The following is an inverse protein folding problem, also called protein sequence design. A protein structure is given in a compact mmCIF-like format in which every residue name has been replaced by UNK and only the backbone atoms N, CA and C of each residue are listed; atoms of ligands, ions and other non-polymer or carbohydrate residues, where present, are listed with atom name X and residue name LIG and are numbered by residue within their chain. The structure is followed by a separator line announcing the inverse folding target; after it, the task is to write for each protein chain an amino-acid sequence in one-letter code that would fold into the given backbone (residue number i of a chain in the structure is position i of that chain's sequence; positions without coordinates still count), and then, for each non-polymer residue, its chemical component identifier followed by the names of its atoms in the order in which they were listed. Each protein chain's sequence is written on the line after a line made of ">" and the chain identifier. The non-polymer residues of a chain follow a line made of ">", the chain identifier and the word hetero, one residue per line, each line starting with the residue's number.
data_IF_337534193110
#
_entry.id   IF_337534193110
#
_cell.length_a   1.000
_cell.length_b   1.000
_cell.length_c   1.000
_cell.angle_alpha   90.00
_cell.angle_beta   90.00
_cell.angle_gamma   90.00
#
_symmetry.space_group_name_H-M   'P 1'
#
loop_
_entity.id
_entity.type
_entity.pdbx_description
1 polymer ?
#
# COMPACT_ATOMS: atom_id res chain seq x y z
N UNK A 1 -31.09 43.84 -10.40
CA UNK A 1 -31.51 42.61 -10.85
C UNK A 1 -29.75 41.80 -11.25
N UNK A 2 -29.41 40.95 -9.94
CA UNK A 2 -28.52 40.20 -10.35
C UNK A 2 -29.16 38.94 -10.44
N UNK A 3 -28.83 37.80 -10.79
CA UNK A 3 -29.05 36.36 -11.85
C UNK A 3 -28.19 35.67 -11.03
N UNK A 4 -29.30 34.87 -10.16
CA UNK A 4 -28.65 33.55 -9.56
C UNK A 4 -28.03 32.48 -10.06
N UNK A 5 -27.13 32.27 -10.53
CA UNK A 5 -26.61 31.18 -11.13
C UNK A 5 -25.51 29.82 -10.62
N UNK A 6 -25.25 29.54 -9.88
CA UNK A 6 -24.84 27.98 -9.53
C UNK A 6 -24.45 27.77 -8.59
N UNK A 7 -25.71 26.95 -7.89
CA UNK A 7 -25.43 25.75 -7.87
C UNK A 7 -24.30 25.49 -6.65
N UNK A 8 -25.20 24.31 -5.70
CA UNK A 8 -25.17 23.53 -4.74
C UNK A 8 -23.75 23.51 -3.91
N UNK A 9 -23.60 23.76 -3.18
CA UNK A 9 -23.00 23.09 -2.11
C UNK A 9 -21.76 22.22 -2.81
N UNK A 10 -20.58 22.60 -2.78
CA UNK A 10 -18.92 21.83 -2.74
C UNK A 10 -18.96 21.19 -1.39
N UNK A 11 -20.40 19.95 -1.37
CA UNK A 11 -20.02 18.80 -0.55
C UNK A 11 -18.49 18.73 -0.24
N UNK A 12 -18.04 19.36 0.57
CA UNK A 12 -16.80 18.75 0.84
C UNK A 12 -16.87 17.68 1.48
N UNK A 13 -16.57 16.27 0.93
CA UNK A 13 -16.36 15.34 1.40
C UNK A 13 -14.74 15.50 1.47
N UNK A 14 -14.99 15.42 2.86
CA UNK A 14 -13.60 15.24 3.15
C UNK A 14 -13.23 14.12 3.43
N UNK A 15 -12.87 12.78 2.57
CA UNK A 15 -12.53 12.00 2.19
C UNK A 15 -11.15 12.18 2.99
N UNK A 16 -10.72 12.06 4.09
CA UNK A 16 -9.99 12.54 4.77
C UNK A 16 -8.48 11.56 3.64
N UNK A 17 -7.98 12.25 2.86
CA UNK A 17 -6.85 11.71 2.26
C UNK A 17 -5.70 11.07 3.16
N UNK A 18 -5.87 9.99 3.08
CA UNK A 18 -4.57 9.05 3.74
C UNK A 18 -4.01 8.92 3.19
N UNK A 19 -2.90 9.97 2.97
CA UNK A 19 -1.80 10.23 1.90
C UNK A 19 -1.09 9.15 1.89
N UNK A 20 -0.60 8.27 1.25
CA UNK A 20 0.58 7.30 1.44
C UNK A 20 1.79 8.15 1.62
N UNK A 21 2.55 8.41 1.76
CA UNK A 21 4.00 8.62 1.65
C UNK A 21 5.00 8.11 0.58
N UNK A 22 5.58 8.95 -0.03
CA UNK A 22 6.04 8.54 -1.30
C UNK A 22 7.87 7.99 -0.63
N UNK A 23 8.07 8.15 0.51
CA UNK A 23 9.24 6.62 1.11
C UNK A 23 8.25 5.68 1.56
N UNK A 24 7.37 5.65 2.21
CA UNK A 24 6.45 4.56 2.45
C UNK A 24 5.88 3.63 1.23
N UNK A 25 5.80 4.14 0.15
CA UNK A 25 5.57 3.38 -1.37
C UNK A 25 6.95 2.81 -1.78
N UNK A 26 7.81 3.92 -1.33
CA UNK A 26 9.33 3.55 -2.10
C UNK A 26 9.54 1.34 -0.83
N UNK A 27 9.54 1.85 0.39
CA UNK A 27 9.79 0.56 1.44
C UNK A 27 8.52 -0.28 1.04
N UNK A 28 7.46 0.06 0.45
CA UNK A 28 6.32 -1.28 0.21
C UNK A 28 7.20 -1.84 -1.25
N UNK A 29 7.69 -1.12 -1.90
CA UNK A 29 8.34 -1.64 -3.72
C UNK A 29 9.65 -2.30 -3.07
N UNK A 30 10.59 -2.27 -2.33
CA UNK A 30 11.54 -2.59 -1.75
C UNK A 30 11.28 -3.95 -0.91
N UNK A 31 10.17 -4.29 -0.15
CA UNK A 31 9.85 -5.26 0.33
C UNK A 31 9.31 -6.29 0.04
N UNK A 32 8.49 -5.67 -1.21
CA UNK A 32 8.08 -6.58 -2.06
C UNK A 32 8.98 -7.43 -3.03
N UNK A 33 9.84 -6.54 -3.71
CA UNK A 33 11.03 -6.89 -4.73
C UNK A 33 12.11 -7.99 -3.37
N UNK A 34 12.56 -7.79 -2.51
CA UNK A 34 13.05 -8.30 -1.72
C UNK A 34 12.53 -9.59 -1.62
N UNK A 35 11.04 -9.54 -1.17
CA UNK A 35 10.20 -10.80 -1.19
C UNK A 35 10.39 -11.97 -2.29
N UNK A 36 10.09 -11.33 -3.64
CA UNK A 36 10.48 -11.85 -4.74
C UNK A 36 12.18 -12.44 -4.99
N UNK A 37 12.70 -12.00 -4.46
CA UNK A 37 14.49 -12.16 -4.52
C UNK A 37 14.31 -13.55 -3.57
N UNK A 38 13.39 -13.66 -2.68
CA UNK A 38 13.60 -14.76 -1.50
C UNK A 38 14.40 -14.16 -0.44
N UNK A 39 14.74 -12.97 -0.40
CA UNK A 39 15.61 -12.02 0.87
C UNK A 39 14.51 -11.44 1.93
N UNK A 40 14.14 -12.33 2.89
CA UNK A 40 13.28 -12.06 3.98
C UNK A 40 13.26 -11.20 4.80
N UNK A 41 14.81 -11.07 4.92
CA UNK A 41 15.20 -10.09 5.75
C UNK A 41 14.97 -9.12 5.38
N UNK A 42 15.31 -8.50 4.21
CA UNK A 42 15.38 -7.12 3.67
C UNK A 42 13.92 -6.98 3.49
N UNK A 43 12.89 -8.06 3.52
CA UNK A 43 11.30 -7.47 3.02
C UNK A 43 11.06 -7.35 4.47
N UNK A 44 11.79 -7.92 5.76
CA UNK A 44 10.74 -7.01 7.42
C UNK A 44 11.33 -5.86 7.32
N UNK A 45 12.57 -5.45 7.34
CA UNK A 45 13.36 -5.04 7.47
C UNK A 45 12.66 -3.38 6.58
N UNK A 46 12.18 -3.32 5.15
CA UNK A 46 11.62 -2.50 4.57
C UNK A 46 10.07 -2.10 5.09
N UNK A 47 9.64 -3.23 5.22
CA UNK A 47 7.64 -3.02 6.29
C UNK A 47 7.57 -2.10 7.36
N UNK A 48 9.16 -2.75 8.27
CA UNK A 48 8.94 -2.01 9.40
C UNK A 48 9.42 -0.18 9.64
N UNK A 49 10.16 0.23 8.37
CA UNK A 49 10.39 1.62 7.76
C UNK A 49 9.11 1.86 7.73
N UNK A 50 8.29 1.68 7.03
CA UNK A 50 6.83 1.96 7.21
C UNK A 50 5.91 2.56 8.04
N UNK A 51 5.37 3.78 7.91
CA UNK A 51 4.73 3.87 9.21
C UNK A 51 3.45 4.09 9.51
N UNK A 52 2.86 4.02 10.08
CA UNK A 52 1.69 3.18 10.60
C UNK A 52 0.48 4.38 9.76
N UNK A 53 0.52 5.08 10.10
CA UNK A 53 -0.26 6.07 9.08
C UNK A 53 -0.42 5.98 7.65
N UNK A 54 0.77 5.76 6.71
CA UNK A 54 1.07 5.39 5.43
C UNK A 54 0.71 3.59 5.57
N UNK A 55 0.98 2.91 6.38
CA UNK A 55 0.25 1.44 6.52
C UNK A 55 -0.91 1.50 6.14
N UNK A 56 -1.94 1.91 7.56
CA UNK A 56 -3.61 2.21 7.24
C UNK A 56 -3.69 2.68 5.88
N UNK A 57 -3.04 3.64 5.34
CA UNK A 57 -3.91 4.79 3.82
C UNK A 57 -3.62 3.57 3.10
N UNK A 58 -2.82 2.32 2.97
CA UNK A 58 -2.45 1.37 1.72
C UNK A 58 -3.16 -0.31 2.06
N UNK A 59 -3.47 0.05 3.02
CA UNK A 59 -4.64 -0.93 3.46
C UNK A 59 -6.34 -0.42 3.11
N UNK A 60 -6.70 0.65 3.64
CA UNK A 60 -7.79 1.37 3.11
C UNK A 60 -7.45 1.26 1.25
N UNK A 61 -6.53 1.86 0.75
CA UNK A 61 -6.71 1.68 -0.61
C UNK A 61 -6.50 0.48 -1.35
N UNK A 62 -6.11 -0.44 -0.80
CA UNK A 62 -6.44 -1.60 -1.33
C UNK A 62 -7.78 -1.98 -1.10
N UNK A 63 -8.31 -1.98 0.22
CA UNK A 63 -9.85 -2.61 0.45
C UNK A 63 -10.63 -1.69 -0.63
N UNK A 64 -9.90 -0.47 -0.68
CA UNK A 64 -11.21 -0.10 -1.85
C UNK A 64 -11.26 -0.59 -3.21
N UNK A 65 -10.40 -1.39 -3.63
CA UNK A 65 -10.00 -2.17 -4.78
C UNK A 65 -10.42 -3.70 -4.79
N UNK A 66 -10.87 -4.37 -3.65
CA UNK A 66 -10.73 -5.22 -2.97
C UNK A 66 -10.28 -6.25 -2.45
N UNK A 67 -8.90 -5.69 -2.59
CA UNK A 67 -7.30 -6.45 -2.05
C UNK A 67 -7.46 -6.77 -0.54
N UNK A 68 -6.67 -7.45 -0.58
CA UNK A 68 -6.09 -7.84 1.15
C UNK A 68 -4.43 -7.40 1.01
N UNK A 69 -3.95 -6.29 2.05
CA UNK A 69 -2.16 -6.35 2.15
C UNK A 69 -1.35 -7.60 2.38
N UNK A 70 -2.22 -8.76 3.05
CA UNK A 70 -1.77 -9.35 3.59
C UNK A 70 -1.69 -10.52 2.12
N UNK A 71 -2.67 -10.22 1.59
CA UNK A 71 -2.45 -11.41 0.49
C UNK A 71 -1.59 -10.97 -0.91
N UNK A 72 -1.78 -9.94 -0.61
CA UNK A 72 -0.69 -9.08 -1.27
C UNK A 72 0.91 -9.54 -1.42
N UNK A 73 1.09 -10.02 0.24
CA UNK A 73 2.60 -9.95 0.70
C UNK A 73 2.91 -11.85 0.47
N UNK A 74 1.43 -12.79 0.84
CA UNK A 74 1.76 -13.80 0.68
C UNK A 74 1.69 -14.28 -0.93
N UNK A 75 1.23 -13.29 -2.22
CA UNK A 75 1.14 -13.82 -3.47
C UNK A 75 2.44 -13.50 -3.52
N UNK A 76 3.01 -11.93 -3.23
CA UNK A 76 4.53 -11.75 -3.36
C UNK A 76 5.49 -13.19 -2.80
N UNK A 77 5.37 -13.73 -1.76
CA UNK A 77 6.29 -14.50 -0.78
C UNK A 77 6.09 -15.94 -1.69
N UNK A 78 4.58 -16.10 -2.48
CA UNK A 78 4.87 -17.37 -2.88
C UNK A 78 5.43 -17.64 -4.26
N UNK A 79 5.69 -16.55 -4.67
CA UNK A 79 5.89 -16.36 -6.37
C UNK A 79 7.36 -16.37 -5.86
N UNK A 80 8.37 -16.01 -5.07
CA UNK A 80 9.81 -16.16 -4.63
C UNK A 80 10.34 -17.75 -5.40
N UNK A 81 11.27 -17.51 -6.20
CA UNK A 81 12.26 -19.01 -6.46
C UNK A 81 12.32 -19.90 -5.27
N UNK A 82 11.51 -20.71 -4.72
CA UNK A 82 11.64 -21.31 -4.02
C UNK A 82 13.17 -21.79 -4.15
N UNK A 83 14.18 -21.69 -3.00
CA UNK A 83 15.24 -22.49 -3.04
C UNK A 83 15.21 -24.02 -2.27
N UNK A 84 14.68 -24.96 -2.83
CA UNK A 84 14.62 -26.19 -2.08
C UNK A 84 16.22 -26.57 -1.99
N UNK A 85 16.41 -26.70 -0.64
CA UNK A 85 17.60 -26.96 -0.23
C UNK A 85 17.71 -28.56 -0.53
N UNK A 86 18.58 -28.99 -1.22
CA UNK A 86 18.84 -29.83 -2.09
C UNK A 86 19.85 -30.56 -1.13
N UNK A 87 18.73 -31.50 -0.50
CA UNK A 87 19.65 -32.63 0.69
C UNK A 87 18.97 -33.96 1.11
#
# INVERSE_FOLDING_TARGET
>A
MCNSTNAATRTSSASASSQISLTAAGELRDALSALQRGNAAVAVSALMAIDAESWAAMEARLAAVGGDLRELLETAGENAPVRLPLH
#
